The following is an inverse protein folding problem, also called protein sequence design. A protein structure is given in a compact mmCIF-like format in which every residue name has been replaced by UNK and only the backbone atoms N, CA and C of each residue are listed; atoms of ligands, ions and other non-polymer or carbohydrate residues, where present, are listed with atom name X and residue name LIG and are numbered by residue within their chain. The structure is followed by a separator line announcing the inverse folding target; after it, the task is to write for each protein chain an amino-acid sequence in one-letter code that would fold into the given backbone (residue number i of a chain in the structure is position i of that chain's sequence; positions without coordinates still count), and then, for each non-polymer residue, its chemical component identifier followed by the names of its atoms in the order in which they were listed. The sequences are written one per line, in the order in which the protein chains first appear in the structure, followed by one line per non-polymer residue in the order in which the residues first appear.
data_IF_810946022032
#
_entry.id   IF_810946022032
#
_cell.length_a   1.000
_cell.length_b   1.000
_cell.length_c   1.000
_cell.angle_alpha   90.00
_cell.angle_beta   90.00
_cell.angle_gamma   90.00
#
_symmetry.space_group_name_H-M   'P 1'
#
loop_
_entity.id
_entity.type
_entity.pdbx_description
1 polymer ?
#
# COMPACT_ATOMS: atom_id res chain seq x y z
N UNK A 1 -3.05 -18.82 3.87
CA UNK A 1 -1.75 -17.93 4.22
C UNK A 1 -0.69 -17.35 5.01
N UNK A 2 0.04 -17.79 5.54
CA UNK A 2 0.92 -17.30 6.48
C UNK A 2 2.36 -16.34 6.05
N UNK A 3 2.09 -14.95 6.12
CA UNK A 3 3.33 -14.33 5.78
C UNK A 3 3.95 -13.74 6.75
N UNK A 4 5.44 -14.65 7.11
CA UNK A 4 6.41 -14.14 7.97
C UNK A 4 7.20 -13.25 7.74
N UNK A 5 7.96 -12.40 8.53
CA UNK A 5 8.91 -11.58 8.15
C UNK A 5 8.60 -10.22 7.74
N UNK A 6 7.30 -9.41 7.68
CA UNK A 6 6.53 -8.99 6.85
C UNK A 6 7.23 -6.83 7.35
N UNK A 7 7.51 -6.65 6.08
CA UNK A 7 8.24 -5.14 6.52
C UNK A 7 7.43 -4.01 4.80
N UNK A 8 6.69 -3.38 5.47
CA UNK A 8 6.11 -2.04 4.97
C UNK A 8 7.09 -0.64 5.08
N UNK A 9 6.70 -0.44 3.49
CA UNK A 9 7.25 1.23 3.59
C UNK A 9 6.37 1.57 2.83
N UNK A 10 5.96 2.94 3.39
CA UNK A 10 4.90 3.88 3.07
C UNK A 10 5.72 4.65 2.71
N UNK A 11 5.29 5.55 1.37
CA UNK A 11 5.11 6.99 1.11
C UNK A 11 3.96 7.46 -0.06
N UNK A 12 4.08 8.50 0.87
CA UNK A 12 2.89 9.41 0.17
C UNK A 12 3.37 10.51 0.04
N UNK A 13 2.97 10.75 -1.60
CA UNK A 13 2.71 12.52 -2.93
C UNK A 13 1.90 12.66 -2.45
N UNK A 14 2.03 14.25 -3.13
CA UNK A 14 0.72 15.38 -2.89
C UNK A 14 0.82 16.05 -3.78
N UNK A 15 0.51 16.10 -5.17
CA UNK A 15 0.38 17.05 -5.79
C UNK A 15 0.49 18.64 -5.55
N UNK A 16 1.50 18.98 -6.24
CA UNK A 16 1.65 20.95 -5.99
C UNK A 16 0.02 21.79 -5.67
N UNK A 17 -0.82 21.14 -6.65
CA UNK A 17 -1.94 21.94 -6.30
C UNK A 17 -3.00 21.43 -5.81
N UNK A 18 -2.66 19.92 -4.94
CA UNK A 18 -3.77 19.14 -4.24
C UNK A 18 -5.12 19.01 -4.90
N UNK A 19 -4.92 18.42 -5.48
CA UNK A 19 -5.76 17.74 -6.68
C UNK A 19 -5.64 15.86 -6.95
N UNK A 20 -4.14 15.75 -6.34
CA UNK A 20 -4.24 14.06 -6.48
C UNK A 20 -3.26 13.88 -5.01
N UNK A 21 -3.36 12.70 -4.73
CA UNK A 21 -2.78 11.90 -3.31
C UNK A 21 -2.43 10.74 -4.17
N UNK A 22 -0.86 10.49 -4.11
CA UNK A 22 -0.35 9.06 -4.44
C UNK A 22 0.16 8.04 -3.47
N UNK A 23 -0.27 7.30 -3.07
CA UNK A 23 -0.01 5.92 -1.97
C UNK A 23 0.94 5.12 -2.24
N UNK A 24 2.31 5.15 -2.18
CA UNK A 24 3.04 3.60 -3.11
C UNK A 24 3.42 3.27 -1.50
N UNK A 25 3.31 2.07 -1.80
CA UNK A 25 3.49 0.96 -0.60
C UNK A 25 4.10 -0.18 -1.15
N UNK A 26 5.21 -0.49 -0.60
CA UNK A 26 6.09 -1.14 -0.95
C UNK A 26 6.18 -2.58 0.29
N UNK A 27 5.86 -3.70 0.13
CA UNK A 27 5.57 -5.02 0.85
C UNK A 27 6.67 -6.24 0.95
N UNK A 28 7.36 -6.36 2.06
CA UNK A 28 8.39 -7.38 1.46
C UNK A 28 8.43 -8.23 2.55
N UNK A 29 8.46 -9.43 2.04
CA UNK A 29 8.04 -10.55 3.40
C UNK A 29 8.40 -12.13 2.79
N UNK A 30 7.94 -13.33 3.38
CA UNK A 30 8.64 -14.24 3.21
C UNK A 30 7.03 -15.47 3.11
N UNK A 31 6.98 -16.43 1.98
CA UNK A 31 5.32 -16.60 2.37
C UNK A 31 6.01 -18.14 3.05
N UNK A 32 5.44 -18.81 4.18
CA UNK A 32 5.49 -19.14 5.02
C UNK A 32 4.69 -20.74 5.43
N UNK A 33 3.68 -20.69 4.83
CA UNK A 33 2.51 -21.32 4.62
C UNK A 33 1.46 -20.69 3.50
N UNK A 34 1.39 -21.67 2.15
CA UNK A 34 0.11 -21.28 1.05
C UNK A 34 -0.44 -22.58 0.65
N UNK A 35 -1.54 -22.32 1.37
CA UNK A 35 -2.44 -23.49 0.93
C UNK A 35 -3.54 -23.17 -0.42
N UNK A 36 -2.89 -22.39 -1.79
CA UNK A 36 -3.93 -21.99 -2.42
C UNK A 36 -3.31 -23.08 -3.84
N UNK A 37 -4.50 -22.49 -4.48
CA UNK A 37 -3.75 -23.78 -5.78
C UNK A 37 -2.81 -23.33 -6.72
N UNK A 38 -1.59 -22.26 -6.29
CA UNK A 38 -0.78 -21.87 -7.33
C UNK A 38 0.78 -22.21 -6.71
N UNK A 39 2.06 -22.79 -7.94
CA UNK A 39 2.65 -23.32 -7.28
C UNK A 39 3.81 -21.64 -6.96
N UNK A 40 3.71 -21.82 -6.02
CA UNK A 40 4.80 -20.61 -5.06
C UNK A 40 6.23 -20.87 -5.70
N UNK A 41 6.39 -21.53 -5.83
CA UNK A 41 7.86 -21.83 -6.41
C UNK A 41 8.20 -21.74 -7.45
N UNK A 42 6.97 -21.55 -8.75
CA UNK A 42 6.90 -21.41 -10.06
C UNK A 42 7.00 -20.00 -10.34
N UNK A 43 7.98 -19.49 -10.49
CA UNK A 43 8.31 -17.79 -11.12
C UNK A 43 7.22 -16.90 -11.28
N UNK A 44 6.14 -17.80 -12.24
CA UNK A 44 5.11 -16.69 -13.23
C UNK A 44 4.16 -17.33 -12.25
N UNK A 45 3.54 -18.26 -11.20
CA UNK A 45 2.86 -18.36 -11.10
C UNK A 45 2.52 -17.33 -9.81
N UNK A 46 3.63 -17.62 -8.77
CA UNK A 46 4.29 -16.84 -8.19
C UNK A 46 3.88 -15.00 -8.12
N UNK A 47 4.50 -14.62 -9.20
CA UNK A 47 4.43 -13.50 -9.91
C UNK A 47 3.13 -12.93 -10.09
N UNK A 48 1.80 -13.56 -10.40
CA UNK A 48 0.36 -13.75 -10.52
C UNK A 48 0.08 -13.49 -9.41
N UNK A 49 0.22 -14.47 -8.50
CA UNK A 49 -0.15 -14.27 -6.67
C UNK A 49 0.02 -12.91 -6.12
N UNK A 50 1.22 -12.25 -6.66
CA UNK A 50 1.60 -11.20 -6.52
C UNK A 50 0.49 -9.88 -6.44
N UNK A 51 0.65 -10.20 -7.99
CA UNK A 51 -0.68 -9.30 -8.67
C UNK A 51 -1.90 -9.46 -8.42
N UNK A 52 -2.70 -10.93 -8.33
CA UNK A 52 -3.74 -10.47 -7.67
C UNK A 52 -3.92 -9.54 -5.97
N UNK A 53 -2.55 -10.03 -5.40
CA UNK A 53 -2.49 -9.24 -3.81
C UNK A 53 -2.55 -7.91 -3.72
N UNK A 54 -1.62 -7.43 -5.10
CA UNK A 54 -1.63 -6.14 -5.15
C UNK A 54 -2.78 -5.00 -5.72
N UNK A 55 -3.55 -5.96 -6.40
CA UNK A 55 -4.95 -5.25 -6.77
C UNK A 55 -5.67 -5.32 -5.98
N UNK A 56 -6.03 -6.77 -5.28
CA UNK A 56 -6.66 -6.61 -3.90
C UNK A 56 -6.49 -6.02 -3.19
N UNK A 57 -5.38 -5.46 -2.55
CA UNK A 57 -4.96 -4.36 -1.38
C UNK A 57 -5.14 -2.70 -1.88
N UNK A 58 -4.75 -2.86 -3.08
CA UNK A 58 -5.21 -1.26 -4.08
C UNK A 58 -6.32 -1.07 -4.21
N UNK A 59 -7.10 -1.82 -4.68
CA UNK A 59 -9.06 -1.88 -4.51
C UNK A 59 -9.52 -1.90 -2.83
N UNK A 60 -9.11 -2.27 -1.47
CA UNK A 60 -9.52 -2.09 -0.29
C UNK A 60 -8.95 -0.85 0.27
N UNK A 61 -7.70 -0.22 0.20
CA UNK A 61 -7.34 0.56 0.71
C UNK A 61 -7.70 1.79 -0.37
N UNK A 62 -8.30 1.71 -1.95
CA UNK A 62 -8.46 3.11 -2.16
C UNK A 62 -10.08 3.14 -1.54
N UNK A 63 -11.25 1.86 -1.09
CA UNK A 63 -12.19 1.97 -0.61
C UNK A 63 -12.19 2.65 0.70
N UNK A 64 -10.92 2.53 1.52
CA UNK A 64 -11.13 2.97 2.76
C UNK A 64 -10.86 4.35 2.65
N UNK A 65 -10.05 4.36 2.01
CA UNK A 65 -9.75 6.41 1.74
C UNK A 65 -10.75 7.26 1.60
N UNK A 66 -11.68 6.68 0.42
CA UNK A 66 -12.91 7.32 -0.59
C UNK A 66 -13.57 7.11 1.26
N UNK A 67 -13.71 6.39 1.85
CA UNK A 67 -14.83 6.50 2.60
C UNK A 67 -14.15 7.69 3.99
N UNK A 68 -13.00 7.78 4.29
CA UNK A 68 -12.66 8.67 5.09
C UNK A 68 -12.70 10.23 4.36
N UNK A 69 -12.70 10.18 3.26
CA UNK A 69 -12.60 11.69 2.41
C UNK A 69 -13.92 12.27 2.14
N UNK A 70 -15.13 10.86 2.49
CA UNK A 70 -16.90 11.12 2.59
C UNK A 70 -16.65 11.61 3.81
N UNK A 71 -16.63 10.90 4.85
CA UNK A 71 -16.37 11.57 5.95
C UNK A 71 -15.93 12.77 6.23
N UNK A 72 -14.94 13.81 5.70
CA UNK A 72 -14.47 14.38 5.96
C UNK A 72 -13.16 14.38 7.10
N UNK A 73 -12.66 13.45 7.23
CA UNK A 73 -11.70 12.89 8.01
C UNK A 73 -10.63 12.25 7.86
N UNK A 74 -9.39 12.74 8.38
CA UNK A 74 -7.86 11.93 7.83
C UNK A 74 -7.64 11.66 9.11
N UNK A 75 -7.29 10.37 9.47
CA UNK A 75 -7.02 9.58 10.88
C UNK A 75 -6.17 9.05 10.46
N UNK A 76 -4.70 8.82 9.33
CA UNK A 76 -4.25 8.38 8.75
C UNK A 76 -3.01 10.11 8.30
N UNK A 77 -3.56 10.98 8.92
CA UNK A 77 -2.59 12.17 9.12
C UNK A 77 -1.68 12.71 7.80
N UNK A 78 -2.74 12.35 6.50
CA UNK A 78 -1.81 12.08 4.76
C UNK A 78 -1.35 13.79 4.92
N UNK A 79 -2.00 15.06 5.49
CA UNK A 79 -2.25 16.37 5.47
C UNK A 79 -0.63 16.82 6.35
N UNK A 80 0.22 15.96 6.85
CA UNK A 80 1.06 16.38 7.97
C UNK A 80 2.43 15.43 7.25
N UNK A 81 2.24 14.56 7.10
CA UNK A 81 3.00 13.93 6.62
C UNK A 81 4.00 14.15 5.18
N UNK A 82 3.16 15.35 4.22
CA UNK A 82 3.55 15.84 2.86
C UNK A 82 3.53 17.11 2.68
N UNK A 83 3.69 17.75 4.07
CA UNK A 83 4.84 19.33 3.86
C UNK A 83 6.32 19.24 3.98
N UNK A 84 6.55 19.77 2.52
CA UNK A 84 7.77 19.71 2.93
C UNK A 84 8.74 20.58 4.16
N UNK A 85 9.90 20.51 4.28
CA UNK A 85 9.83 21.20 5.64
C UNK A 85 10.08 22.28 5.52
N UNK A 86 10.44 23.21 4.20
CA UNK A 86 10.45 24.49 4.05
C UNK A 86 9.22 25.17 3.53
N UNK A 87 8.21 24.22 2.96
CA UNK A 87 7.01 25.03 2.74
C UNK A 87 5.80 25.12 4.05
N UNK A 88 4.85 26.74 4.00
CA UNK A 88 3.81 27.13 4.79
C UNK A 88 3.35 25.85 5.04
N UNK A 89 2.99 25.39 6.30
CA UNK A 89 2.23 24.51 6.60
C UNK A 89 0.36 24.51 6.11
N UNK A 90 0.10 23.90 5.15
CA UNK A 90 -1.23 23.65 5.15
C UNK A 90 -2.27 23.70 6.16
N UNK A 91 -3.05 24.72 6.38
CA UNK A 91 -4.06 24.94 7.40
C UNK A 91 -5.04 23.97 7.33
N UNK A 92 -5.23 23.29 8.31
CA UNK A 92 -6.41 21.71 8.32
C UNK A 92 -7.48 21.96 7.68
N UNK A 93 -8.48 23.49 7.44
CA UNK A 93 -9.37 23.81 7.11
C UNK A 93 -9.48 23.90 5.90
N UNK A 94 -8.11 24.44 4.89
CA UNK A 94 -7.61 23.86 3.62
C UNK A 94 -7.18 23.04 3.28
N UNK A 95 -6.69 22.14 4.21
CA UNK A 95 -6.61 20.67 3.59
C UNK A 95 -8.19 19.98 3.74
N UNK A 96 -8.64 19.80 4.33
CA UNK A 96 -10.18 18.90 4.71
C UNK A 96 -10.80 19.37 3.60
N UNK A 97 -10.92 20.81 3.00
CA UNK A 97 -11.48 21.30 2.26
C UNK A 97 -11.32 20.46 0.69
N UNK A 98 -9.67 20.59 0.68
CA UNK A 98 -9.60 19.77 -0.53
C UNK A 98 -9.36 18.32 -0.59
N UNK A 99 -9.39 17.86 0.61
CA UNK A 99 -8.95 16.53 1.22
C UNK A 99 -10.19 15.45 0.44
N UNK A 100 -11.31 16.12 0.69
CA UNK A 100 -12.73 15.32 0.03
C UNK A 100 -12.71 15.30 -1.26
N UNK A 101 -11.99 16.34 -2.00
CA UNK A 101 -12.34 16.32 -3.96
C UNK A 101 -11.03 15.82 -4.31
N UNK A 102 -10.09 15.24 -3.74
CA UNK A 102 -8.88 15.04 -4.37
C UNK A 102 -8.83 13.70 -4.96
N UNK A 103 -8.57 13.56 -5.89
CA UNK A 103 -8.23 12.10 -6.45
C UNK A 103 -6.95 10.88 -5.69
N UNK A 104 -7.43 10.35 -5.62
CA UNK A 104 -6.72 9.05 -4.79
C UNK A 104 -5.86 7.89 -5.56
N UNK A 105 -4.75 8.11 -5.80
CA UNK A 105 -3.96 6.38 -6.20
C UNK A 105 -3.31 5.76 -5.11
N UNK A 106 -3.37 4.79 -5.25
CA UNK A 106 -2.85 3.77 -4.70
C UNK A 106 -1.95 2.88 -5.55
N UNK A 107 -0.66 2.66 -4.79
CA UNK A 107 -0.03 1.25 -5.23
C UNK A 107 0.71 0.48 -4.49
N UNK A 108 0.04 -1.11 -4.80
CA UNK A 108 1.14 -1.66 -4.15
C UNK A 108 2.40 -2.22 -4.60
N UNK A 109 3.73 -2.71 -4.16
CA UNK A 109 4.69 -3.27 -4.89
C UNK A 109 5.03 -4.28 -3.77
N UNK A 110 4.71 -5.70 -4.35
CA UNK A 110 4.64 -7.04 -3.70
C UNK A 110 6.17 -7.59 -3.99
N UNK A 111 7.01 -8.12 -3.01
CA UNK A 111 8.36 -8.39 -2.76
C UNK A 111 7.95 -9.71 -1.76
N UNK A 112 7.39 -10.55 -2.46
CA UNK A 112 7.38 -11.53 -1.12
C UNK A 112 8.14 -13.25 -1.76
N UNK A 113 8.81 -13.54 -0.98
CA UNK A 113 9.99 -14.88 -1.24
C UNK A 113 9.11 -16.08 -0.68
N UNK A 114 8.90 -17.12 -1.82
CA UNK A 114 8.79 -18.76 -0.91
C UNK A 114 9.61 -19.14 -0.18
N UNK A 115 9.17 -19.58 1.63
CA UNK A 115 10.43 -20.47 1.92
C UNK A 115 10.47 -21.46 1.20
N UNK A 116 11.63 -21.89 0.75
CA UNK A 116 12.53 -23.02 0.31
C UNK A 116 12.33 -24.02 1.24
N UNK A 117 11.81 -24.88 1.49
CA UNK A 117 12.11 -26.13 2.54
C UNK A 117 13.63 -26.98 1.41
N UNK A 118 13.92 -26.52 2.52
CA UNK A 118 15.76 -27.32 1.83
C UNK A 118 15.26 -28.91 2.43
N UNK A 119 15.10 -29.87 1.59
CA UNK A 119 15.13 -31.10 1.88
C UNK A 119 16.41 -31.48 3.09
N UNK A 120 16.66 -31.56 4.23
CA UNK A 120 17.67 -32.26 4.85
C UNK A 120 18.08 -33.43 4.32
N UNK A 121 18.90 -33.35 3.07
CA UNK A 121 19.90 -34.85 2.97
C UNK A 121 20.41 -35.23 3.96
N UNK A 122 20.39 -36.16 5.02
CA UNK A 122 20.52 -36.92 5.51
C UNK A 122 20.63 -38.77 5.06
#
# INVERSE_FOLDING_TARGET
MVIGHLRSRVNVDLDKNLSLVTINVKLNGRIEEYQGNKNILNRNELMQLHKEIETELEMKTTGLIKKMQELKVDPLQIGTHTLSPFSKPISEKVWLAAWGKMKIKVNYQLYFEALQNTKNNY
#
